data_IF_623573442540
#
_entry.id   IF_623573442540
#
_cell.length_a   1.000
_cell.length_b   1.000
_cell.length_c   1.000
_cell.angle_alpha   90.00
_cell.angle_beta   90.00
_cell.angle_gamma   90.00
#
_symmetry.space_group_name_H-M   'P 1'
#
loop_
_entity.id
_entity.type
_entity.pdbx_description
1 polymer ?
#
# COMPACT_ATOMS: atom_id res chain seq x y z
N UNK A 1 19.04 3.15 -9.55
CA UNK A 1 19.43 4.06 -8.11
C UNK A 1 18.20 5.09 -8.44
N UNK A 2 17.57 5.47 -7.34
CA UNK A 2 16.24 6.50 -7.57
C UNK A 2 17.50 7.65 -6.91
N UNK A 3 17.16 9.16 -7.63
CA UNK A 3 18.14 9.87 -7.28
C UNK A 3 17.26 11.50 -6.68
N UNK A 4 17.01 11.91 -5.91
CA UNK A 4 16.40 13.70 -5.73
C UNK A 4 15.27 13.18 -5.04
N UNK A 5 14.90 12.22 -4.19
CA UNK A 5 14.37 12.31 -2.76
C UNK A 5 14.41 13.24 -2.01
N UNK A 6 13.42 14.29 -1.26
CA UNK A 6 14.05 15.41 -0.44
C UNK A 6 13.46 14.76 0.73
N UNK A 7 14.69 14.82 1.68
CA UNK A 7 14.60 13.95 2.90
C UNK A 7 14.93 15.39 4.13
N UNK A 8 14.55 15.29 5.26
CA UNK A 8 15.33 16.41 6.36
C UNK A 8 16.13 15.14 6.50
N UNK A 9 17.47 15.58 6.91
CA UNK A 9 18.78 14.93 7.28
C UNK A 9 18.79 15.38 8.62
N UNK A 10 19.54 13.93 9.03
CA UNK A 10 19.72 14.16 10.43
C UNK A 10 21.32 14.96 10.81
N UNK A 11 21.50 15.63 10.05
CA UNK A 11 22.98 16.91 9.64
C UNK A 11 22.60 17.85 10.47
N UNK A 12 23.11 18.80 11.22
CA UNK A 12 22.89 19.87 11.99
C UNK A 12 23.92 20.66 11.27
N UNK A 13 23.14 21.79 10.34
CA UNK A 13 23.90 22.81 9.84
C UNK A 13 24.23 24.20 10.94
N UNK A 14 23.69 24.32 12.09
CA UNK A 14 23.89 24.91 12.84
C UNK A 14 23.25 25.27 14.23
N UNK A 15 23.13 25.85 15.51
CA UNK A 15 21.71 25.62 16.18
C UNK A 15 21.52 27.36 16.44
N UNK A 16 20.35 27.79 16.66
CA UNK A 16 19.85 28.74 16.76
C UNK A 16 20.49 29.37 18.18
N UNK A 17 20.21 31.08 18.73
CA UNK A 17 20.61 30.88 19.75
C UNK A 17 19.86 30.49 21.26
N UNK A 18 19.06 29.84 21.31
CA UNK A 18 18.10 29.01 22.06
C UNK A 18 18.17 27.66 22.02
N UNK A 19 19.26 27.17 21.06
CA UNK A 19 19.93 25.61 21.20
C UNK A 19 19.04 24.85 20.55
N UNK A 20 18.37 25.12 19.26
CA UNK A 20 17.47 24.35 18.27
C UNK A 20 18.52 23.92 17.41
N UNK A 21 18.10 22.75 16.50
CA UNK A 21 18.81 22.20 15.87
C UNK A 21 18.14 22.99 14.44
N UNK A 22 19.21 23.26 13.35
CA UNK A 22 18.90 23.96 11.91
C UNK A 22 19.30 22.96 11.07
N UNK A 23 18.15 22.41 10.44
CA UNK A 23 18.20 21.50 9.62
C UNK A 23 18.10 22.02 7.75
N UNK A 24 18.65 21.34 7.01
CA UNK A 24 18.49 21.87 5.34
C UNK A 24 17.75 20.71 4.99
N UNK A 25 16.67 20.73 4.18
CA UNK A 25 16.21 19.93 3.36
C UNK A 25 17.46 19.50 1.89
N UNK A 26 17.45 18.04 2.01
CA UNK A 26 18.54 17.28 1.30
C UNK A 26 17.96 16.53 0.34
N UNK A 27 18.91 16.39 -0.64
CA UNK A 27 18.68 15.05 -1.27
C UNK A 27 19.15 13.96 -0.90
N UNK A 28 18.00 13.34 -0.51
CA UNK A 28 18.85 11.75 -0.11
C UNK A 28 19.70 10.94 -1.67
N UNK A 29 21.24 10.59 -0.48
CA UNK A 29 21.87 10.53 -1.68
C UNK A 29 21.80 8.99 -2.58
N UNK A 30 21.51 7.97 -1.87
CA UNK A 30 21.22 6.81 -2.91
C UNK A 30 19.78 6.01 -1.85
N UNK A 31 18.87 5.93 -2.93
CA UNK A 31 17.48 5.17 -2.57
C UNK A 31 17.61 3.92 -3.94
N UNK A 32 17.27 2.94 -3.43
CA UNK A 32 16.99 1.60 -3.87
C UNK A 32 15.36 1.00 -3.83
N UNK A 33 14.41 1.25 -5.00
CA UNK A 33 13.24 0.43 -5.27
C UNK A 33 13.67 -0.46 -6.07
N UNK A 34 13.00 -1.63 -5.81
CA UNK A 34 13.09 -2.85 -6.89
C UNK A 34 12.11 -3.95 -6.55
N UNK A 35 11.28 -4.23 -7.46
CA UNK A 35 10.36 -5.30 -6.97
C UNK A 35 10.02 -5.93 -8.79
N UNK A 36 9.03 -7.44 -8.58
CA UNK A 36 8.42 -8.15 -9.04
C UNK A 36 6.88 -7.27 -9.37
N UNK A 37 6.59 -7.36 -10.69
CA UNK A 37 5.02 -7.26 -11.21
C UNK A 37 4.70 -8.38 -12.34
N UNK A 38 3.81 -8.66 -11.88
CA UNK A 38 2.77 -9.83 -12.68
C UNK A 38 1.29 -9.76 -12.61
N UNK A 39 0.95 -9.95 -14.15
CA UNK A 39 -0.38 -9.87 -14.36
C UNK A 39 -0.62 -11.74 -14.95
N UNK A 40 -2.10 -12.14 -14.55
CA UNK A 40 -2.59 -13.16 -15.12
C UNK A 40 -4.47 -13.00 -15.58
N UNK A 41 -4.67 -13.04 -16.56
CA UNK A 41 -6.02 -13.65 -17.03
C UNK A 41 -6.05 -15.08 -17.67
N UNK A 42 -6.99 -16.00 -16.42
CA UNK A 42 -7.12 -17.08 -17.25
C UNK A 42 -9.01 -16.94 -17.55
N UNK A 43 -9.27 -17.80 -18.80
CA UNK A 43 -10.68 -17.51 -19.04
C UNK A 43 -10.85 -19.10 -18.49
N UNK A 44 -11.69 -19.05 -17.82
CA UNK A 44 -12.10 -20.62 -17.02
C UNK A 44 -13.09 -21.51 -17.58
N UNK A 45 -13.93 -20.48 -18.54
CA UNK A 45 -15.49 -20.62 -19.11
C UNK A 45 -15.47 -19.42 -20.35
N UNK A 46 -16.58 -19.63 -21.27
CA UNK A 46 -16.56 -18.73 -22.11
C UNK A 46 -17.25 -17.31 -21.18
N UNK A 47 -18.40 -17.73 -20.34
CA UNK A 47 -18.61 -16.70 -18.98
C UNK A 47 -17.88 -16.47 -17.99
N UNK A 48 -16.87 -16.95 -17.61
CA UNK A 48 -16.00 -16.79 -16.65
C UNK A 48 -14.65 -16.11 -16.36
N UNK A 49 -14.54 -15.63 -16.24
CA UNK A 49 -12.93 -15.16 -15.98
C UNK A 49 -12.51 -15.34 -15.10
N UNK A 50 -11.10 -15.32 -14.96
CA UNK A 50 -10.03 -14.95 -13.57
C UNK A 50 -9.06 -14.40 -14.29
N UNK A 51 -9.14 -12.91 -13.01
CA UNK A 51 -7.58 -12.52 -13.58
C UNK A 51 -7.26 -11.93 -12.33
N UNK A 52 -5.64 -11.80 -11.80
CA UNK A 52 -4.83 -11.31 -11.14
C UNK A 52 -3.94 -10.84 -11.66
N UNK A 53 -3.69 -9.42 -10.33
CA UNK A 53 -2.12 -8.59 -10.73
C UNK A 53 -1.43 -8.83 -9.30
N UNK A 54 -0.40 -9.14 -9.49
CA UNK A 54 0.76 -9.26 -8.17
C UNK A 54 1.71 -8.16 -8.43
N UNK A 55 1.96 -7.33 -7.31
CA UNK A 55 3.04 -6.46 -6.88
C UNK A 55 3.79 -6.95 -6.10
N UNK A 56 5.40 -7.45 -5.84
CA UNK A 56 6.37 -7.80 -4.98
C UNK A 56 7.22 -6.92 -5.01
N UNK A 57 7.88 -6.45 -3.70
CA UNK A 57 8.56 -5.74 -3.14
C UNK A 57 10.14 -6.27 -2.55
N UNK A 58 10.70 -6.38 -3.80
CA UNK A 58 12.33 -7.01 -3.25
C UNK A 58 13.28 -5.93 -2.46
N UNK A 59 12.86 -5.13 -2.78
CA UNK A 59 13.48 -3.42 -2.37
C UNK A 59 12.93 -2.41 -2.22
N UNK A 60 13.06 -1.70 -1.04
CA UNK A 60 12.49 -0.22 -1.24
C UNK A 60 12.88 0.46 0.05
N UNK A 61 14.58 0.32 -0.17
CA UNK A 61 15.25 1.29 0.86
C UNK A 61 16.20 2.54 1.05
N UNK A 62 16.41 3.44 1.83
CA UNK A 62 17.40 4.57 1.93
C UNK A 62 18.35 3.50 2.42
N UNK A 63 19.88 3.74 0.95
CA UNK A 63 20.81 3.47 0.96
C UNK A 63 21.35 3.80 2.85
N UNK A 64 21.29 5.34 2.84
CA UNK A 64 22.56 5.56 3.78
C UNK A 64 21.50 5.65 5.43
N UNK A 65 20.83 5.13 5.41
CA UNK A 65 19.81 4.85 7.04
C UNK A 65 19.11 3.48 6.91
N UNK A 66 19.40 2.64 5.64
CA UNK A 66 18.66 1.10 6.32
C UNK A 66 16.85 1.18 6.34
N UNK A 67 16.75 3.13 6.35
CA UNK A 67 15.08 2.60 6.34
C UNK A 67 14.00 2.61 5.30
N UNK A 68 12.92 2.24 5.36
CA UNK A 68 11.98 1.91 4.40
C UNK A 68 11.61 3.74 3.80
N UNK A 69 12.15 3.40 2.00
CA UNK A 69 11.32 4.77 1.78
C UNK A 69 10.20 5.02 1.74
N UNK A 70 8.91 4.47 1.67
CA UNK A 70 7.81 4.16 2.10
C UNK A 70 7.16 3.42 2.57
N UNK A 71 6.52 3.30 3.86
CA UNK A 71 5.59 2.41 4.50
C UNK A 71 5.08 1.39 3.55
N UNK A 72 5.26 0.71 2.92
CA UNK A 72 3.75 -0.07 1.54
C UNK A 72 4.29 -1.73 2.29
N UNK A 73 3.05 -2.66 1.92
CA UNK A 73 3.23 -3.50 2.33
C UNK A 73 4.47 -4.48 0.70
N UNK A 74 4.76 -5.70 1.81
CA UNK A 74 5.83 -6.23 1.12
C UNK A 74 5.41 -6.99 -0.42
N UNK A 75 3.87 -7.37 -0.67
CA UNK A 75 3.64 -7.51 -1.62
C UNK A 75 1.69 -6.91 -1.34
N UNK A 76 1.20 -7.29 -3.01
CA UNK A 76 -0.37 -6.76 -3.23
C UNK A 76 -0.66 -7.43 -5.03
N UNK A 77 -1.55 -8.20 -3.49
CA UNK A 77 -2.62 -9.62 -4.97
C UNK A 77 -3.49 -8.71 -4.82
N UNK A 78 -4.04 -8.49 -6.22
CA UNK A 78 -5.29 -8.17 -6.41
C UNK A 78 -5.94 -9.31 -7.30
N UNK A 79 -7.03 -9.50 -6.87
CA UNK A 79 -8.15 -11.28 -7.76
C UNK A 79 -9.44 -10.76 -7.71
N UNK A 80 -9.45 -10.95 -8.89
CA UNK A 80 -10.95 -10.95 -9.32
C UNK A 80 -11.38 -12.11 -10.28
N UNK A 81 -12.73 -12.75 -9.43
CA UNK A 81 -13.33 -13.94 -10.66
C UNK A 81 -14.70 -12.98 -11.33
N UNK A 82 -14.83 -12.71 -12.51
CA UNK A 82 -15.87 -11.79 -13.16
C UNK A 82 -16.58 -13.03 -13.67
N UNK A 83 -17.85 -13.70 -12.57
CA UNK A 83 -19.07 -14.29 -13.83
C UNK A 83 -19.85 -14.00 -14.78
N UNK A 84 -20.63 -14.12 -15.85
CA UNK A 84 -21.37 -13.66 -16.28
C UNK A 84 -22.52 -14.86 -16.58
N UNK A 85 -23.65 -14.96 -15.42
CA UNK A 85 -24.18 -15.92 -14.75
C UNK A 85 -25.34 -15.92 -15.95
N UNK A 86 -25.94 -15.22 -16.40
CA UNK A 86 -26.71 -14.74 -17.69
C UNK A 86 -26.39 -13.94 -18.33
N UNK A 87 -27.43 -13.77 -19.90
CA UNK A 87 -27.16 -11.96 -20.81
C UNK A 87 -27.76 -10.93 -19.46
N UNK A 88 -28.34 -11.38 -18.53
CA UNK A 88 -29.03 -10.37 -17.72
C UNK A 88 -28.62 -9.94 -16.28
N UNK A 89 -27.58 -10.99 -16.07
CA UNK A 89 -26.99 -11.16 -14.45
C UNK A 89 -25.71 -11.25 -14.69
N UNK A 90 -24.80 -10.46 -14.02
CA UNK A 90 -23.29 -10.62 -13.44
C UNK A 90 -23.36 -10.44 -12.59
N UNK A 91 -21.94 -11.27 -11.77
CA UNK A 91 -21.09 -11.27 -10.42
C UNK A 91 -20.17 -11.24 -10.34
N UNK A 92 -19.37 -10.78 -9.48
CA UNK A 92 -17.99 -10.59 -8.94
C UNK A 92 -17.41 -10.57 -7.68
N UNK A 93 -16.48 -11.56 -7.78
CA UNK A 93 -15.68 -11.86 -6.31
C UNK A 93 -14.41 -11.21 -6.68
N UNK A 94 -13.99 -10.22 -5.88
CA UNK A 94 -12.81 -9.14 -5.33
C UNK A 94 -12.13 -9.57 -4.44
N UNK A 95 -10.84 -9.62 -4.03
CA UNK A 95 -9.92 -9.91 -3.42
C UNK A 95 -8.97 -9.17 -3.73
N UNK A 96 -8.63 -8.31 -2.38
CA UNK A 96 -7.13 -7.68 -2.30
C UNK A 96 -6.57 -8.46 -1.14
N UNK A 97 -5.13 -8.84 -0.97
CA UNK A 97 -4.34 -9.13 -0.12
C UNK A 97 -3.23 -8.22 -0.03
N UNK A 98 -3.01 -7.56 1.06
CA UNK A 98 -1.80 -6.98 1.11
C UNK A 98 -0.99 -7.89 2.48
N UNK A 99 0.12 -7.89 1.52
CA UNK A 99 1.97 -8.91 2.78
C UNK A 99 1.70 -7.79 4.17
N UNK A 100 2.56 -8.18 4.86
CA UNK A 100 3.73 -7.51 5.70
C UNK A 100 3.93 -6.11 5.39
N UNK A 101 3.80 -4.93 6.21
CA UNK A 101 4.14 -3.65 6.27
C UNK A 101 5.08 -3.75 7.62
N UNK A 102 5.99 -3.53 7.28
CA UNK A 102 7.00 -2.72 8.19
C UNK A 102 7.32 -1.65 8.74
N UNK A 103 7.55 -1.25 10.27
CA UNK A 103 7.54 0.54 9.95
C UNK A 103 9.05 0.56 9.93
N UNK A 104 9.63 2.19 9.30
CA UNK A 104 10.76 2.51 9.74
C UNK A 104 11.57 2.27 10.89
N UNK A 105 12.88 1.64 10.52
CA UNK A 105 13.80 1.01 11.88
C UNK A 105 14.74 2.15 12.09
N UNK A 106 14.85 3.28 12.07
CA UNK A 106 15.28 4.41 13.02
C UNK A 106 14.48 5.55 13.04
N UNK A 107 14.36 6.27 13.83
CA UNK A 107 13.75 7.59 13.92
C UNK A 107 14.58 8.57 13.00
N UNK A 108 13.52 9.37 12.75
CA UNK A 108 13.80 10.78 12.11
C UNK A 108 14.69 12.10 12.21
N UNK A 109 15.16 12.08 13.79
CA UNK A 109 15.84 12.86 14.23
C UNK A 109 17.24 11.91 15.08
N UNK A 110 18.33 11.76 15.04
CA UNK A 110 19.37 11.50 16.62
C UNK A 110 18.53 11.50 17.83
N UNK A 111 18.03 10.49 18.31
CA UNK A 111 17.69 10.47 19.84
C UNK A 111 16.21 10.36 19.97
N UNK A 112 15.42 10.28 18.49
CA UNK A 112 13.79 10.29 18.65
C UNK A 112 13.38 8.61 18.63
N UNK A 113 13.12 7.96 19.65
CA UNK A 113 12.34 6.76 19.87
C UNK A 113 11.59 6.59 18.79
N UNK A 114 11.48 5.33 17.64
CA UNK A 114 10.69 4.78 16.68
C UNK A 114 9.30 4.70 17.10
N UNK A 115 8.35 6.21 17.03
CA UNK A 115 7.09 5.90 17.51
C UNK A 115 5.88 4.86 17.48
N UNK A 116 5.86 4.13 16.64
CA UNK A 116 5.76 2.40 16.64
C UNK A 116 6.37 1.70 16.24
N UNK A 117 7.20 0.51 16.62
CA UNK A 117 7.67 -0.52 15.66
C UNK A 117 6.35 -1.72 15.26
N UNK A 118 5.28 -1.51 15.71
CA UNK A 118 4.22 -2.48 15.60
C UNK A 118 4.15 -2.81 14.01
N UNK A 119 4.27 -3.73 13.62
CA UNK A 119 3.98 -4.22 12.02
C UNK A 119 2.36 -4.51 11.72
N UNK A 120 2.33 -4.17 11.09
CA UNK A 120 0.66 -4.26 10.34
C UNK A 120 1.09 -5.74 9.97
N UNK A 121 0.75 -6.88 9.89
CA UNK A 121 0.36 -8.13 9.55
C UNK A 121 -0.41 -8.29 8.39
N UNK A 122 0.25 -9.57 7.42
CA UNK A 122 -0.93 -9.32 6.28
C UNK A 122 -2.34 -9.56 6.54
N UNK A 123 -3.21 -8.76 5.59
CA UNK A 123 -4.31 -9.08 5.71
C UNK A 123 -5.13 -9.16 4.13
N UNK A 124 -6.29 -9.66 3.93
CA UNK A 124 -7.57 -9.22 2.95
C UNK A 124 -8.16 -8.79 3.08
N UNK A 125 -8.53 -8.04 2.08
CA UNK A 125 -10.25 -7.78 1.98
C UNK A 125 -11.14 -8.37 1.00
N UNK A 126 -11.74 -8.64 0.83
CA UNK A 126 -12.94 -9.21 0.26
C UNK A 126 -14.09 -8.71 -0.07
N UNK A 127 -15.04 -9.30 -1.35
CA UNK A 127 -15.91 -7.88 -2.15
C UNK A 127 -16.70 -8.87 -2.99
N UNK A 128 -18.01 -8.95 -2.56
CA UNK A 128 -18.93 -9.40 -3.55
C UNK A 128 -19.75 -8.55 -3.60
N UNK A 129 -20.44 -8.76 -5.27
CA UNK A 129 -21.31 -8.08 -5.79
C UNK A 129 -22.10 -8.83 -7.20
N UNK A 130 -23.53 -8.17 -7.51
CA UNK A 130 -24.13 -8.53 -8.56
C UNK A 130 -25.10 -7.64 -9.02
N UNK A 131 -24.75 -7.53 -10.64
CA UNK A 131 -25.19 -6.42 -11.34
C UNK A 131 -26.64 -7.21 -12.12
N UNK A 132 -27.74 -6.39 -12.77
CA UNK A 132 -29.01 -7.19 -13.02
C UNK A 132 -29.51 -6.13 -13.97
N UNK A 133 -29.24 -6.78 -15.16
CA UNK A 133 -30.36 -5.84 -16.24
C UNK A 133 -31.80 -6.12 -16.90
N UNK A 134 -32.37 -5.23 -16.23
CA UNK A 134 -33.82 -4.95 -16.39
C UNK A 134 -34.51 -5.21 -17.87
N UNK A 135 -33.82 -4.09 -18.27
CA UNK A 135 -33.88 -3.69 -19.86
C UNK A 135 -33.01 -2.85 -20.57
N UNK A 136 -32.98 -2.79 -21.63
CA UNK A 136 -31.89 -1.75 -22.48
C UNK A 136 -31.46 -0.52 -21.78
N UNK A 137 -32.43 0.10 -20.82
CA UNK A 137 -32.64 1.62 -20.18
C UNK A 137 -32.31 1.21 -18.50
N UNK A 138 -32.29 -0.21 -18.25
CA UNK A 138 -32.21 -0.04 -16.33
C UNK A 138 -31.69 -1.24 -16.23
N UNK A 139 -30.24 -0.75 -15.57
CA UNK A 139 -29.16 -1.71 -14.87
C UNK A 139 -29.26 -1.45 -13.40
N UNK A 140 -29.20 -2.46 -12.44
CA UNK A 140 -29.09 -1.68 -11.58
C UNK A 140 -27.60 -2.91 -10.63
N UNK A 141 -26.42 -2.31 -10.21
CA UNK A 141 -25.71 -3.39 -9.17
C UNK A 141 -25.74 -2.94 -8.15
N UNK A 142 -25.88 -3.95 -7.06
CA UNK A 142 -25.31 -3.69 -5.72
C UNK A 142 -24.15 -4.98 -5.18
N UNK A 143 -23.58 -4.20 -3.94
CA UNK A 143 -22.85 -5.49 -3.85
C UNK A 143 -22.18 -4.85 -2.38
N UNK A 144 -21.67 -5.68 -1.53
CA UNK A 144 -20.72 -5.95 -0.14
C UNK A 144 -19.45 -5.45 -0.55
N UNK A 145 -18.43 -4.64 0.14
CA UNK A 145 -16.90 -4.67 0.41
C UNK A 145 -16.59 -4.73 1.82
N UNK A 146 -15.25 -5.68 1.93
CA UNK A 146 -15.00 -6.10 2.99
C UNK A 146 -15.93 -6.91 3.63
N UNK A 147 -16.26 -8.09 3.23
CA UNK A 147 -17.46 -8.83 3.31
C UNK A 147 -16.80 -9.91 4.91
N UNK A 148 -15.44 -9.88 5.22
CA UNK A 148 -15.30 -10.34 6.75
C UNK A 148 -15.06 -9.28 7.78
N UNK A 149 -15.72 -8.25 7.27
CA UNK A 149 -15.16 -6.73 8.36
C UNK A 149 -13.77 -6.54 8.60
N UNK A 150 -12.85 -6.92 8.35
CA UNK A 150 -11.07 -6.01 8.44
C UNK A 150 -11.33 -5.34 8.50
N UNK A 151 -10.82 -4.83 9.94
CA UNK A 151 -10.84 -3.11 10.72
C UNK A 151 -9.17 -3.22 10.79
N UNK A 152 -8.75 -2.22 10.91
CA UNK A 152 -7.16 -1.42 10.88
C UNK A 152 -6.92 -0.14 11.66
N UNK A 153 -7.10 0.13 13.07
CA UNK A 153 -7.08 1.54 13.68
C UNK A 153 -6.07 1.71 13.76
N UNK A 154 -5.30 3.28 13.18
CA UNK A 154 -4.07 4.02 13.30
C UNK A 154 -3.64 3.43 14.66
N UNK A 155 -2.26 3.14 15.22
CA UNK A 155 -1.84 2.98 16.36
C UNK A 155 -0.86 4.12 16.56
N UNK A 156 -0.75 4.75 15.51
CA UNK A 156 0.40 6.13 15.86
C UNK A 156 -0.02 7.39 16.55
N UNK A 157 0.50 7.52 17.82
CA UNK A 157 -0.01 8.74 18.86
C UNK A 157 0.52 9.96 17.73
N UNK A 158 -0.24 10.84 17.66
CA UNK A 158 0.03 12.24 16.67
C UNK A 158 1.41 12.93 17.50
N UNK A 159 2.82 13.03 16.79
CA UNK A 159 4.34 13.41 17.00
C UNK A 159 4.57 13.32 15.60
N UNK A 160 4.74 14.72 14.55
CA UNK A 160 4.85 15.13 13.26
C UNK A 160 3.69 14.95 12.09
N UNK A 161 2.95 15.27 12.10
CA UNK A 161 2.22 15.58 10.83
C UNK A 161 3.59 15.89 9.94
N UNK A 162 3.26 15.20 8.73
CA UNK A 162 4.48 15.43 7.46
C UNK A 162 4.66 16.81 7.13
N UNK A 163 5.87 17.59 7.56
CA UNK A 163 6.33 18.38 6.34
C UNK A 163 7.65 18.03 6.14
#
# INVERSE_FOLDING_TARGET
DYKNKIVAPLDVMGQTGTGNNILQWSNAKKAVVEGLEGNLLVPLHEDLSWSTNLTYMLQSKDKDTGNPLSVIPEYTLNSTLDWQASERLSTQLTSTIYGRQEPPKHGTSRNTPVVSRKEVGTYGIWGVSAGYTFSENLSVRGGVSNLFEKRLYRQGNSFDAGA
#
